data_IF_636942446921
#
_entry.id   IF_636942446921
#
_cell.length_a   1.000
_cell.length_b   1.000
_cell.length_c   1.000
_cell.angle_alpha   90.00
_cell.angle_beta   90.00
_cell.angle_gamma   90.00
#
_symmetry.space_group_name_H-M   'P 1'
#
loop_
_entity.id
_entity.type
_entity.pdbx_description
1 polymer ?
#
# COMPACT_ATOMS: atom_id res chain seq x y z
N UNK A 1 -16.32 -2.72 -30.08
CA UNK A 1 -15.46 -0.78 -29.54
C UNK A 1 -15.30 -0.75 -28.35
N UNK A 2 -14.30 -0.87 -28.00
CA UNK A 2 -13.85 -0.54 -26.51
C UNK A 2 -14.48 0.51 -25.75
N UNK A 3 -14.71 0.78 -24.22
CA UNK A 3 -14.95 2.34 -24.31
C UNK A 3 -13.94 3.10 -24.33
N UNK A 4 -14.45 4.22 -24.43
CA UNK A 4 -13.43 5.45 -24.76
C UNK A 4 -12.72 5.72 -23.57
N UNK A 5 -11.12 5.81 -23.58
CA UNK A 5 -10.39 6.31 -22.29
C UNK A 5 -10.59 7.35 -21.87
N UNK A 6 -10.44 7.06 -20.44
CA UNK A 6 -10.89 8.04 -19.00
C UNK A 6 -9.15 9.42 -19.02
N UNK A 7 -8.94 8.91 -19.53
CA UNK A 7 -7.04 9.61 -19.94
C UNK A 7 -6.96 9.25 -21.34
N UNK A 8 -6.98 10.49 -22.08
CA UNK A 8 -6.53 10.27 -23.33
C UNK A 8 -5.16 10.93 -23.65
N UNK A 9 -4.42 11.44 -22.28
CA UNK A 9 -2.89 11.29 -22.83
C UNK A 9 -2.14 11.10 -21.30
N UNK A 10 -1.31 11.17 -21.14
CA UNK A 10 0.04 11.07 -19.76
C UNK A 10 -0.41 12.32 -19.21
N UNK A 11 0.13 13.31 -19.79
CA UNK A 11 0.14 14.33 -18.98
C UNK A 11 -1.87 14.83 -18.45
N UNK A 12 -3.49 14.45 -18.76
CA UNK A 12 -4.14 13.88 -17.96
C UNK A 12 -4.25 13.24 -17.17
N UNK A 13 -3.76 11.74 -17.47
CA UNK A 13 -3.63 10.99 -16.23
C UNK A 13 -2.46 11.52 -14.90
N UNK A 14 -1.55 12.45 -15.30
CA UNK A 14 -0.09 12.58 -14.64
C UNK A 14 -1.56 14.00 -13.66
N UNK A 15 -2.38 14.94 -14.40
CA UNK A 15 -2.73 15.65 -13.50
C UNK A 15 -3.77 14.98 -12.46
N UNK A 16 -4.72 14.00 -12.85
CA UNK A 16 -5.92 13.15 -12.25
C UNK A 16 -4.94 12.95 -10.77
N UNK A 17 -3.37 12.19 -11.18
CA UNK A 17 -3.24 11.31 -9.93
C UNK A 17 -2.58 12.32 -8.96
N UNK A 18 -2.16 14.08 -9.58
CA UNK A 18 -2.05 15.09 -8.88
C UNK A 18 -3.14 15.62 -8.19
N UNK A 19 -4.34 15.38 -8.75
CA UNK A 19 -5.65 15.91 -7.98
C UNK A 19 -6.44 14.37 -7.06
N UNK A 20 -5.68 13.57 -7.17
CA UNK A 20 -5.77 12.33 -5.74
C UNK A 20 -4.59 12.78 -4.42
N UNK A 21 -4.02 12.99 -5.08
CA UNK A 21 -2.83 12.92 -3.91
C UNK A 21 -3.17 13.88 -3.34
N UNK A 22 -3.34 15.32 -3.61
CA UNK A 22 -4.07 16.56 -2.64
C UNK A 22 -5.15 15.98 -2.25
N UNK A 23 -5.86 15.62 -3.14
CA UNK A 23 -7.22 14.65 -1.94
C UNK A 23 -6.71 13.91 -0.91
N UNK A 24 -5.93 13.09 -1.05
CA UNK A 24 -5.58 12.17 0.13
C UNK A 24 -4.83 13.03 1.32
N UNK A 25 -3.89 14.20 1.14
CA UNK A 25 -3.00 14.54 2.27
C UNK A 25 -4.35 15.69 2.63
N UNK A 26 -5.11 16.24 2.30
CA UNK A 26 -6.24 17.00 3.01
C UNK A 26 -7.23 17.04 3.40
N UNK A 27 -7.56 15.12 4.00
CA UNK A 27 -8.23 14.29 4.48
C UNK A 27 -8.55 15.30 5.97
N UNK A 28 -10.13 15.84 6.41
CA UNK A 28 -10.39 16.44 7.67
C UNK A 28 -10.76 15.17 8.06
N UNK A 29 -10.33 14.50 9.63
CA UNK A 29 -10.99 13.65 10.72
C UNK A 29 -11.88 14.53 11.70
N UNK A 30 -12.84 14.72 12.08
CA UNK A 30 -13.36 15.35 13.18
C UNK A 30 -13.12 13.99 14.37
N UNK A 31 -12.41 14.37 15.04
CA UNK A 31 -12.12 14.20 16.76
C UNK A 31 -13.20 14.88 17.63
N UNK A 32 -13.29 13.55 18.91
CA UNK A 32 -13.96 14.10 19.95
C UNK A 32 -13.19 13.31 21.18
N UNK A 33 -12.91 14.82 21.64
CA UNK A 33 -11.91 14.61 22.99
C UNK A 33 -13.04 15.16 24.57
N UNK A 34 -12.74 14.10 25.46
CA UNK A 34 -13.54 15.17 26.33
C UNK A 34 -12.62 16.06 27.61
N UNK A 35 -12.54 16.94 27.66
CA UNK A 35 -12.34 17.93 28.56
C UNK A 35 -12.67 17.80 30.20
N UNK A 36 -11.32 17.52 30.90
CA UNK A 36 -12.27 17.08 31.92
C UNK A 36 -12.00 18.61 32.91
N UNK A 37 -11.19 19.55 32.39
CA UNK A 37 -11.57 21.12 32.67
C UNK A 37 -12.57 21.61 32.49
N UNK A 38 -13.71 20.83 31.52
CA UNK A 38 -14.63 21.41 30.87
C UNK A 38 -15.84 21.12 31.47
N UNK A 39 -15.15 19.43 31.53
CA UNK A 39 -16.62 18.55 31.81
C UNK A 39 -17.30 18.38 30.73
N UNK A 40 -16.64 18.34 29.50
CA UNK A 40 -17.56 18.26 28.32
C UNK A 40 -16.72 17.64 27.22
N UNK A 41 -17.49 17.46 26.15
CA UNK A 41 -16.48 16.59 25.09
C UNK A 41 -16.09 17.67 24.24
N UNK A 42 -14.89 17.84 23.74
CA UNK A 42 -14.48 18.64 22.37
C UNK A 42 -14.40 17.93 20.64
N UNK A 43 -14.89 18.58 20.14
CA UNK A 43 -15.08 18.53 18.83
C UNK A 43 -13.75 19.37 18.33
N UNK A 44 -12.94 19.19 17.77
CA UNK A 44 -11.45 19.24 16.66
C UNK A 44 -11.61 18.62 15.53
N UNK A 45 -11.79 19.65 14.28
CA UNK A 45 -11.06 19.29 12.84
C UNK A 45 -9.33 18.68 12.99
N UNK A 46 -9.33 17.42 12.62
CA UNK A 46 -7.45 17.43 12.43
C UNK A 46 -7.85 17.38 11.11
N UNK A 47 -6.71 17.48 10.44
CA UNK A 47 -5.83 17.00 8.60
C UNK A 47 -5.30 15.91 9.37
N UNK A 48 -5.75 15.05 8.51
CA UNK A 48 -4.98 13.81 8.03
C UNK A 48 -4.94 13.25 6.52
N UNK A 49 -3.31 12.99 6.35
CA UNK A 49 -3.28 13.02 5.40
C UNK A 49 -3.75 10.86 5.22
N UNK A 50 -4.62 10.82 3.76
CA UNK A 50 -4.55 8.75 3.67
C UNK A 50 -3.41 8.76 2.77
N UNK A 51 -3.24 7.07 3.21
CA UNK A 51 -2.15 6.64 2.30
C UNK A 51 -2.58 6.55 0.64
N UNK A 52 -0.87 6.89 -0.17
CA UNK A 52 -2.01 7.06 -2.00
C UNK A 52 -1.92 5.28 -2.04
N UNK A 53 -2.54 4.74 -2.39
CA UNK A 53 -3.25 3.62 -3.30
C UNK A 53 -3.59 3.85 -4.99
N UNK A 54 -3.23 2.82 -5.64
CA UNK A 54 -3.86 2.69 -6.72
C UNK A 54 -5.54 2.76 -7.06
N UNK A 55 -5.40 1.49 -6.27
CA UNK A 55 -6.78 0.96 -5.63
C UNK A 55 -7.75 2.28 -4.83
N UNK A 56 -7.22 3.04 -4.56
CA UNK A 56 -8.19 4.41 -4.60
C UNK A 56 -8.18 5.62 -5.18
N UNK A 57 -7.15 5.94 -5.74
CA UNK A 57 -6.68 6.29 -7.33
C UNK A 57 -7.89 6.15 -8.07
N UNK A 58 -8.06 4.49 -8.41
CA UNK A 58 -9.21 4.27 -9.43
C UNK A 58 -10.71 4.30 -8.60
N UNK A 59 -11.08 4.22 -7.49
CA UNK A 59 -12.43 4.83 -6.59
C UNK A 59 -12.46 6.29 -6.94
N UNK A 60 -11.28 7.11 -7.13
CA UNK A 60 -11.59 8.47 -6.83
C UNK A 60 -11.35 8.88 -8.34
N UNK A 61 -11.29 8.35 -9.20
CA UNK A 61 -11.26 8.41 -10.53
C UNK A 61 -12.38 8.08 -11.50
N UNK A 62 -13.16 6.94 -10.42
CA UNK A 62 -14.80 6.36 -11.67
C UNK A 62 -13.78 5.53 -12.20
N UNK A 63 -12.73 4.62 -11.77
CA UNK A 63 -12.35 3.56 -13.27
C UNK A 63 -11.95 2.16 -12.70
N UNK A 64 -12.81 1.06 -13.26
CA UNK A 64 -12.45 -0.04 -12.17
C UNK A 64 -10.74 -0.70 -12.42
N UNK A 65 -10.08 -1.16 -11.00
CA UNK A 65 -8.97 -1.48 -11.62
C UNK A 65 -8.33 -2.33 -12.44
N UNK A 66 -9.00 -2.91 -13.09
CA UNK A 66 -9.04 -4.01 -13.87
C UNK A 66 -8.75 -3.29 -15.41
N UNK A 67 -10.00 -1.80 -15.31
CA UNK A 67 -9.59 -1.49 -16.64
C UNK A 67 -8.18 -0.96 -16.81
N UNK A 68 -8.27 0.22 -15.20
CA UNK A 68 -6.77 0.55 -15.29
C UNK A 68 -5.71 0.39 -15.45
N UNK A 69 -5.22 -1.12 -15.26
CA UNK A 69 -4.41 -1.96 -15.74
C UNK A 69 -4.49 -2.47 -17.20
N UNK A 70 -5.40 -2.84 -17.51
CA UNK A 70 -5.60 -2.99 -19.26
C UNK A 70 -5.14 -2.32 -20.43
N UNK A 71 -5.59 -1.17 -19.90
CA UNK A 71 -5.58 0.02 -20.48
C UNK A 71 -4.39 0.98 -20.12
N UNK A 72 -4.02 1.14 -19.22
CA UNK A 72 -2.89 2.09 -19.15
C UNK A 72 -1.84 1.21 -18.62
N UNK A 73 -2.06 0.27 -18.13
CA UNK A 73 -0.57 -0.74 -17.49
C UNK A 73 -0.24 -1.57 -18.50
N UNK A 74 -0.65 -1.58 -19.40
CA UNK A 74 -0.41 -2.44 -21.05
C UNK A 74 0.05 -1.43 -22.01
N UNK A 75 -0.41 -0.29 -22.09
CA UNK A 75 0.50 0.81 -22.82
C UNK A 75 1.72 1.70 -22.66
N UNK A 76 2.20 1.05 -23.70
CA UNK A 76 3.59 1.49 -23.74
C UNK A 76 4.20 3.11 -23.26
N UNK A 77 2.76 3.95 -23.64
CA UNK A 77 3.25 5.55 -23.66
C UNK A 77 2.79 6.10 -22.13
N UNK A 78 2.10 4.74 -21.77
CA UNK A 78 1.70 5.32 -19.75
C UNK A 78 2.27 4.22 -18.86
N UNK A 79 3.42 3.62 -19.72
CA UNK A 79 4.34 2.94 -19.04
C UNK A 79 5.34 3.59 -18.11
N UNK A 80 5.73 4.57 -18.20
CA UNK A 80 6.49 5.27 -17.07
C UNK A 80 5.52 6.01 -16.16
N UNK A 81 4.62 6.65 -16.28
CA UNK A 81 3.69 6.90 -15.12
C UNK A 81 3.26 6.21 -14.47
N UNK A 82 2.54 4.89 -15.24
CA UNK A 82 1.62 4.07 -14.11
C UNK A 82 3.09 3.48 -13.24
N UNK A 83 4.32 2.76 -13.63
CA UNK A 83 5.49 2.69 -12.71
C UNK A 83 5.62 3.90 -12.10
N UNK A 84 5.75 5.08 -12.11
CA UNK A 84 5.93 6.13 -11.05
C UNK A 84 5.04 6.09 -10.13
N UNK A 85 4.03 5.73 -10.35
CA UNK A 85 2.24 5.98 -9.59
C UNK A 85 2.48 4.87 -8.30
N UNK A 86 2.78 3.76 -8.67
CA UNK A 86 3.45 2.61 -7.86
C UNK A 86 4.62 3.02 -6.93
N UNK A 87 5.89 3.76 -7.30
CA UNK A 87 6.37 4.41 -6.62
C UNK A 87 6.03 5.30 -5.69
N UNK A 88 5.77 6.03 -6.20
CA UNK A 88 5.63 6.98 -5.48
C UNK A 88 4.08 6.24 -3.81
N UNK A 89 3.13 5.63 -4.41
CA UNK A 89 2.57 4.73 -3.37
C UNK A 89 3.49 3.90 -2.59
N UNK A 90 4.63 3.03 -2.66
CA UNK A 90 5.33 2.40 -1.94
C UNK A 90 6.06 3.43 -1.16
N UNK A 91 6.68 4.48 -1.33
CA UNK A 91 7.33 5.69 -0.83
C UNK A 91 6.34 6.45 -0.02
N UNK A 92 5.39 7.07 -0.17
CA UNK A 92 4.34 7.57 0.86
C UNK A 92 3.66 6.56 2.00
N UNK A 93 4.19 5.01 1.81
CA UNK A 93 3.43 4.24 2.57
C UNK A 93 4.48 4.26 3.28
N UNK A 94 5.62 3.73 2.97
CA UNK A 94 6.88 3.66 3.75
C UNK A 94 7.58 5.12 4.77
N UNK A 95 7.39 6.43 4.29
CA UNK A 95 7.69 7.42 4.73
C UNK A 95 6.44 7.75 6.13
N UNK A 96 5.17 7.03 5.89
CA UNK A 96 3.91 7.23 7.02
C UNK A 96 4.48 5.81 8.11
N UNK A 97 4.42 4.98 7.68
CA UNK A 97 5.46 4.08 8.92
C UNK A 97 6.72 5.08 9.06
N UNK A 98 7.76 5.43 8.86
CA UNK A 98 8.67 5.89 9.48
C UNK A 98 8.30 7.66 10.20
N UNK A 99 7.08 8.06 10.02
CA UNK A 99 6.75 8.89 10.47
C UNK A 99 5.74 8.60 11.29
N UNK A 100 5.45 7.33 11.68
CA UNK A 100 4.54 6.85 13.02
C UNK A 100 2.83 7.32 12.13
N UNK A 101 2.42 7.51 11.46
CA UNK A 101 1.26 8.16 10.77
C UNK A 101 0.65 6.57 10.88
N UNK A 102 0.95 5.77 10.31
CA UNK A 102 0.60 4.59 10.08
C UNK A 102 1.06 3.49 11.29
N UNK A 103 0.23 3.23 11.94
CA UNK A 103 0.61 2.18 13.45
C UNK A 103 1.76 1.00 12.74
N UNK A 104 2.62 0.93 13.29
CA UNK A 104 3.69 -0.07 12.93
C UNK A 104 3.23 -1.71 12.90
N UNK A 105 2.47 -1.94 13.71
CA UNK A 105 1.83 -3.65 13.32
C UNK A 105 1.03 -3.84 11.98
N UNK A 106 0.54 -2.35 11.29
CA UNK A 106 0.42 -2.80 10.22
C UNK A 106 1.68 -2.87 9.32
N UNK A 107 2.91 -2.67 9.44
CA UNK A 107 3.93 -2.43 8.61
C UNK A 107 4.02 -3.65 7.75
N UNK A 108 4.24 -4.63 8.13
CA UNK A 108 3.99 -5.96 7.85
C UNK A 108 3.26 -6.57 6.70
N UNK A 109 1.77 -6.32 7.08
CA UNK A 109 0.64 -6.31 6.04
C UNK A 109 0.80 -5.43 4.95
N UNK A 110 0.91 -3.62 5.13
CA UNK A 110 1.01 -3.10 4.47
C UNK A 110 2.30 -3.09 3.06
N UNK A 111 3.19 -3.10 3.90
CA UNK A 111 4.59 -3.19 2.80
C UNK A 111 4.61 -4.22 1.89
N UNK A 112 3.89 -5.52 2.34
CA UNK A 112 4.00 -7.38 1.53
C UNK A 112 3.74 -7.03 0.28
N UNK A 113 2.23 -5.69 -0.31
CA UNK A 113 2.07 -5.32 -1.17
C UNK A 113 3.10 -4.90 -1.71
N UNK A 114 4.25 -4.04 -1.91
CA UNK A 114 5.49 -3.76 -2.34
C UNK A 114 6.53 -4.87 -2.68
N UNK A 115 6.60 -6.34 -2.21
CA UNK A 115 7.78 -6.69 -2.02
C UNK A 115 8.18 -6.71 -0.88
N UNK A 116 7.90 -6.30 0.05
CA UNK A 116 8.88 -6.09 1.25
C UNK A 116 8.53 -7.44 2.08
N UNK A 117 9.64 -8.16 2.68
CA UNK A 117 9.21 -9.60 3.31
C UNK A 117 9.63 -8.72 4.70
N UNK A 118 8.84 -9.47 6.06
CA UNK A 118 9.27 -9.40 6.94
C UNK A 118 9.27 -10.88 7.94
N UNK A 119 10.33 -11.09 8.99
CA UNK A 119 10.25 -12.48 9.47
C UNK A 119 8.90 -13.22 9.78
N UNK A 120 7.91 -12.54 10.49
CA UNK A 120 6.19 -12.79 10.17
C UNK A 120 6.11 -13.98 8.82
N UNK A 121 6.09 -12.38 8.33
CA UNK A 121 5.54 -13.01 6.75
C UNK A 121 6.39 -13.92 6.04
N UNK A 122 7.74 -14.12 6.14
CA UNK A 122 8.39 -15.36 5.61
C UNK A 122 8.06 -16.67 7.04
N UNK A 123 7.75 -16.46 8.04
CA UNK A 123 7.23 -17.74 8.67
C UNK A 123 5.49 -18.22 8.19
N UNK A 124 5.12 -17.50 7.81
CA UNK A 124 3.64 -18.08 7.50
C UNK A 124 3.80 -18.34 5.83
N UNK A 125 4.11 -17.43 4.76
CA UNK A 125 4.51 -18.14 3.67
C UNK A 125 5.82 -19.50 3.83
N UNK A 126 6.42 -19.15 4.21
CA UNK A 126 7.96 -19.93 3.98
C UNK A 126 8.24 -21.28 5.15
N UNK A 127 7.67 -20.91 6.21
CA UNK A 127 7.88 -21.41 7.33
C UNK A 127 7.66 -23.14 7.40
N UNK A 128 6.45 -23.40 6.43
CA UNK A 128 6.40 -25.00 6.82
C UNK A 128 7.85 -25.59 5.82
N UNK A 129 8.18 -24.87 4.73
CA UNK A 129 9.58 -25.23 4.22
C UNK A 129 11.06 -25.17 4.78
N UNK A 130 11.29 -24.32 5.52
CA UNK A 130 12.07 -23.69 5.89
C UNK A 130 12.06 -25.04 7.23
N UNK A 131 11.31 -25.16 8.06
CA UNK A 131 10.81 -26.22 9.76
C UNK A 131 11.29 -27.70 8.90
N UNK A 132 10.35 -27.71 7.60
CA UNK A 132 11.17 -29.17 7.04
C UNK A 132 12.30 -29.33 6.99
N UNK A 133 12.75 -28.30 5.99
CA UNK A 133 14.51 -28.57 5.76
C UNK A 133 15.56 -28.67 7.02
N UNK A 134 15.46 -27.44 8.09
CA UNK A 134 15.95 -27.91 9.49
C UNK A 134 15.20 -29.69 9.83
N UNK A 135 13.93 -29.86 10.22
CA UNK A 135 13.74 -31.25 10.59
C UNK A 135 14.48 -32.38 9.39
N UNK A 136 14.66 -32.30 7.84
CA UNK A 136 15.21 -33.30 7.35
C UNK A 136 17.02 -33.16 7.77
N UNK A 137 17.47 -31.92 7.88
CA UNK A 137 19.36 -31.96 8.23
C UNK A 137 19.04 -32.67 9.92
N UNK A 138 18.32 -32.12 10.65
CA UNK A 138 18.70 -32.88 11.93
C UNK A 138 18.21 -34.05 11.95
N UNK A 139 17.25 -34.91 11.46
CA UNK A 139 17.27 -36.86 10.80
C UNK A 139 18.60 -36.95 10.30
N UNK A 140 18.95 -36.73 9.39
CA UNK A 140 20.52 -36.86 8.64
C UNK A 140 21.33 -36.85 9.93
N UNK A 141 21.75 -35.91 10.45
CA UNK A 141 22.81 -35.84 11.59
C UNK A 141 22.13 -36.72 12.61
N UNK A 142 21.23 -37.04 12.87
CA UNK A 142 21.17 -38.40 13.88
C UNK A 142 21.11 -39.67 13.63
N UNK A 143 21.15 -39.41 12.32
CA UNK A 143 21.06 -41.02 11.10
C UNK A 143 22.46 -40.93 11.21
N UNK A 144 23.41 -40.14 11.09
CA UNK A 144 24.85 -39.86 10.97
C UNK A 144 25.48 -40.16 9.48
N UNK A 145 24.36 -39.86 8.85
CA UNK A 145 24.26 -39.43 7.23
C UNK A 145 24.96 -38.23 7.17
N UNK A 146 26.44 -37.84 7.20
CA UNK A 146 26.71 -36.97 7.07
C UNK A 146 27.45 -36.98 5.60
N UNK A 147 26.80 -36.08 4.74
CA UNK A 147 26.98 -35.61 3.20
C UNK A 147 27.51 -34.62 3.10
#
# INVERSE_FOLDING_TARGET
MGRPRKFKSVKALAEAWGAYKAYCDNQMVLTHDFSSKNSEFVSSELRRSITYTIEGFCVYAEISRSSFYEIYGKDERFSDIVTRMKEECEVDARKKFELQVIPAQLAGLWMSKYGYTTKQDTSVSGSLDLEKSKLDDLIRQMRGEDG
#
